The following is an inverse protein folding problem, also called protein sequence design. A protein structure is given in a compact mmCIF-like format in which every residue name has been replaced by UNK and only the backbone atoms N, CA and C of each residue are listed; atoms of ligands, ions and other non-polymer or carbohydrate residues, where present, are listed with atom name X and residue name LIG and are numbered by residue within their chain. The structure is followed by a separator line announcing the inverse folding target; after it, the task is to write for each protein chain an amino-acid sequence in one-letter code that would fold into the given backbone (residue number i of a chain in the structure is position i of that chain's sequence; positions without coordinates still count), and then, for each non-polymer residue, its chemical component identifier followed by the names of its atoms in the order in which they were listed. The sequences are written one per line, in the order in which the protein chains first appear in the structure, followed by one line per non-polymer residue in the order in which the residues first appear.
data_IF_671795618479
#
_entry.id   IF_671795618479
#
_cell.length_a   1.000
_cell.length_b   1.000
_cell.length_c   1.000
_cell.angle_alpha   90.00
_cell.angle_beta   90.00
_cell.angle_gamma   90.00
#
_symmetry.space_group_name_H-M   'P 1'
#
loop_
_entity.id
_entity.type
_entity.pdbx_description
1 polymer ?
#
# COMPACT_ATOMS: atom_id res chain seq x y z
N UNK A 1 43.10 16.03 -17.79
CA UNK A 1 42.29 16.77 -17.21
C UNK A 1 41.52 16.91 -16.52
N UNK A 2 41.97 17.74 -15.36
CA UNK A 2 41.61 17.67 -14.30
C UNK A 2 39.85 18.26 -13.69
N UNK A 3 38.85 17.86 -13.09
CA UNK A 3 37.45 18.63 -12.91
C UNK A 3 36.48 17.44 -12.69
N UNK A 4 36.08 16.98 -11.46
CA UNK A 4 35.78 17.27 -10.10
C UNK A 4 35.24 18.83 -9.54
N UNK A 5 34.35 19.35 -9.50
CA UNK A 5 33.56 18.65 -8.10
C UNK A 5 31.94 19.56 -8.07
N UNK A 6 31.19 19.87 -7.44
CA UNK A 6 31.01 19.21 -5.83
C UNK A 6 29.55 18.93 -5.47
N UNK A 7 28.78 18.73 -4.87
CA UNK A 7 27.93 18.37 -4.01
C UNK A 7 26.62 19.61 -3.38
N UNK A 8 25.38 19.44 -3.32
CA UNK A 8 24.74 20.25 -1.98
C UNK A 8 23.35 20.62 -2.22
N UNK A 9 22.60 21.31 -1.33
CA UNK A 9 22.36 20.78 -0.04
C UNK A 9 20.82 20.12 0.23
N UNK A 10 20.77 19.39 1.49
CA UNK A 10 19.47 19.27 2.22
C UNK A 10 18.27 20.59 2.20
N UNK A 11 17.08 20.10 2.74
CA UNK A 11 16.08 21.28 3.10
C UNK A 11 15.54 20.94 4.00
N UNK A 12 16.02 21.65 5.30
CA UNK A 12 15.67 21.75 6.48
C UNK A 12 14.25 22.03 6.26
N UNK A 13 13.47 21.95 7.29
CA UNK A 13 11.87 21.79 7.25
C UNK A 13 12.29 22.57 8.20
N UNK A 14 11.49 24.65 7.81
CA UNK A 14 11.61 25.00 8.75
C UNK A 14 10.62 25.23 9.91
N UNK A 15 10.94 24.96 11.13
CA UNK A 15 9.94 25.57 11.93
C UNK A 15 9.86 27.21 12.70
N UNK A 16 9.17 27.81 12.02
CA UNK A 16 8.74 29.05 12.67
C UNK A 16 7.34 29.18 13.30
N UNK A 17 7.92 29.94 14.48
CA UNK A 17 6.78 30.28 15.40
C UNK A 17 6.17 31.57 15.14
N UNK A 18 4.37 31.23 15.23
CA UNK A 18 4.05 32.03 14.83
C UNK A 18 2.01 31.66 15.30
N UNK A 19 1.72 32.20 16.91
CA UNK A 19 0.63 32.94 17.26
C UNK A 19 -0.71 32.56 17.13
N UNK A 20 -1.47 31.84 18.55
CA UNK A 20 -2.39 31.52 18.79
C UNK A 20 -4.13 32.01 17.77
N UNK A 21 -4.30 31.45 16.59
CA UNK A 21 -5.85 31.01 16.19
C UNK A 21 -6.35 30.21 16.89
N UNK A 22 -7.71 30.34 17.39
CA UNK A 22 -8.77 30.01 18.29
C UNK A 22 -8.95 28.50 17.41
N UNK A 23 -8.41 27.30 18.52
CA UNK A 23 -8.69 26.19 17.62
C UNK A 23 -10.03 25.36 17.90
N UNK A 24 -11.03 25.36 16.58
CA UNK A 24 -12.07 24.40 16.97
C UNK A 24 -11.63 23.63 17.23
N UNK A 25 -12.03 22.83 18.75
CA UNK A 25 -12.04 21.50 18.69
C UNK A 25 -12.91 20.67 18.21
N UNK A 26 -12.58 20.37 16.85
CA UNK A 26 -13.45 19.35 16.12
C UNK A 26 -13.37 17.77 17.18
N UNK A 27 -14.60 17.35 17.95
CA UNK A 27 -14.10 16.31 18.55
C UNK A 27 -13.30 15.03 17.91
N UNK A 28 -12.62 14.68 19.09
CA UNK A 28 -11.57 13.44 18.20
C UNK A 28 -12.36 12.21 17.87
N UNK A 29 -12.07 12.13 16.23
CA UNK A 29 -11.96 11.03 16.02
C UNK A 29 -11.92 10.02 16.64
N UNK A 30 -13.23 8.92 16.57
CA UNK A 30 -13.86 8.16 17.49
C UNK A 30 -12.44 6.82 17.01
N UNK A 31 -11.46 6.44 17.96
CA UNK A 31 -10.46 5.48 17.84
C UNK A 31 -10.34 4.30 17.06
N UNK A 32 -11.52 3.75 17.83
CA UNK A 32 -12.59 2.43 17.06
C UNK A 32 -12.52 1.75 15.74
N UNK A 33 -13.33 3.24 15.00
CA UNK A 33 -13.11 3.33 13.44
C UNK A 33 -12.26 3.31 12.64
N UNK A 34 -10.91 3.94 13.03
CA UNK A 34 -9.36 4.06 12.13
C UNK A 34 -9.23 3.09 12.10
N UNK A 35 -9.26 2.24 13.38
CA UNK A 35 -8.51 0.80 13.68
C UNK A 35 -8.89 -0.03 12.68
N UNK A 36 -10.46 -0.10 12.16
CA UNK A 36 -11.45 -0.86 11.96
C UNK A 36 -10.59 -0.83 9.90
N UNK A 37 -10.91 0.26 9.52
CA UNK A 37 -9.93 0.77 8.16
C UNK A 37 -8.95 0.57 7.90
N UNK A 38 -7.75 0.66 9.01
CA UNK A 38 -6.29 0.38 9.22
C UNK A 38 -6.33 -1.41 8.84
N UNK A 39 -7.53 -1.83 9.48
CA UNK A 39 -7.60 -3.52 9.24
C UNK A 39 -7.80 -3.71 7.93
N UNK A 40 -8.61 -3.28 7.10
CA UNK A 40 -8.96 -3.44 5.67
C UNK A 40 -7.90 -2.65 4.79
N UNK A 41 -6.75 -3.17 4.44
CA UNK A 41 -6.02 -2.74 3.63
C UNK A 41 -5.49 -3.88 2.85
N UNK A 42 -5.18 -3.62 1.20
CA UNK A 42 -4.77 -4.69 0.42
C UNK A 42 -3.28 -5.10 0.87
N UNK A 43 -3.11 -6.25 0.90
CA UNK A 43 -2.03 -7.10 1.29
C UNK A 43 -0.96 -6.96 0.20
N UNK A 44 -0.98 -6.00 -0.70
CA UNK A 44 -0.29 -5.95 -2.24
C UNK A 44 0.15 -4.71 -1.97
N UNK A 45 -0.82 -3.43 -2.42
CA UNK A 45 -0.46 -2.03 -2.39
C UNK A 45 -0.06 -1.16 -0.91
N UNK A 46 -0.69 -1.48 0.06
CA UNK A 46 -1.24 -1.12 1.48
C UNK A 46 -2.32 -0.16 1.25
N UNK A 47 -3.02 0.21 0.14
CA UNK A 47 -4.25 1.14 0.21
C UNK A 47 -5.29 0.54 0.51
N UNK A 48 -6.61 1.67 1.11
CA UNK A 48 -7.43 0.71 1.47
C UNK A 48 -9.05 0.94 0.35
N UNK A 49 -10.02 0.57 1.00
CA UNK A 49 -11.10 0.39 -0.51
C UNK A 49 -11.60 1.95 -0.78
N UNK A 50 -10.93 3.01 -0.01
CA UNK A 50 -11.49 4.48 -0.55
C UNK A 50 -10.13 5.19 -1.16
N UNK A 51 -9.55 4.38 -1.81
CA UNK A 51 -8.41 5.64 -3.08
C UNK A 51 -8.87 6.67 -3.30
N UNK A 52 -8.08 7.77 -2.98
CA UNK A 52 -8.81 9.22 -3.50
C UNK A 52 -9.21 9.16 -4.76
N UNK A 53 -8.70 8.30 -5.88
CA UNK A 53 -8.48 8.20 -6.84
C UNK A 53 -9.69 8.00 -7.75
N UNK A 54 -10.52 9.00 -8.18
CA UNK A 54 -12.17 9.00 -8.03
C UNK A 54 -11.67 7.73 -9.79
N UNK A 55 -11.12 7.39 -10.57
CA UNK A 55 -10.96 6.61 -11.49
C UNK A 55 -10.43 4.78 -11.54
N UNK A 56 -10.53 4.50 -9.89
CA UNK A 56 -10.31 3.66 -9.35
C UNK A 56 -11.26 3.02 -8.55
N UNK A 57 -12.52 2.39 -9.04
CA UNK A 57 -13.41 1.40 -8.73
C UNK A 57 -12.47 -0.02 -8.56
N UNK A 58 -11.74 -0.37 -7.90
CA UNK A 58 -11.63 -1.46 -7.67
C UNK A 58 -11.51 -2.04 -6.04
N UNK A 59 -12.76 -3.01 -5.84
CA UNK A 59 -13.01 -3.28 -4.43
C UNK A 59 -12.20 -4.02 -3.49
N UNK A 60 -12.11 -4.23 -2.78
CA UNK A 60 -11.29 -4.99 -1.60
C UNK A 60 -12.46 -6.24 -1.14
N UNK A 61 -11.51 -7.07 -1.98
CA UNK A 61 -11.91 -8.58 -1.57
C UNK A 61 -11.31 -9.12 -0.75
N UNK A 62 -11.62 -10.29 0.30
CA UNK A 62 -11.20 -11.16 1.15
C UNK A 62 -10.87 -12.57 0.56
N UNK A 63 -9.69 -12.97 0.30
CA UNK A 63 -8.56 -14.09 0.28
C UNK A 63 -8.19 -14.86 1.10
N UNK A 64 -7.96 -15.90 1.04
CA UNK A 64 -7.63 -17.14 2.01
C UNK A 64 -6.15 -17.09 1.44
N UNK A 65 -5.32 -16.36 2.75
CA UNK A 65 -3.49 -16.57 2.75
C UNK A 65 -3.28 -17.77 3.45
N UNK A 66 -4.00 -18.97 3.75
CA UNK A 66 -3.37 -19.84 5.04
C UNK A 66 -3.13 -19.01 6.18
N UNK A 67 -3.62 -18.14 6.84
CA UNK A 67 -3.16 -17.61 7.89
C UNK A 67 -4.74 -17.42 8.29
N UNK A 68 -4.33 -16.92 9.88
CA UNK A 68 -5.58 -16.93 11.39
C UNK A 68 -6.47 -15.94 10.82
N UNK A 69 -5.33 -14.54 10.24
CA UNK A 69 -5.50 -12.98 10.16
C UNK A 69 -6.43 -13.48 8.71
N UNK A 70 -7.36 -12.82 8.67
CA UNK A 70 -8.41 -12.16 7.31
C UNK A 70 -7.38 -11.30 6.64
N UNK A 71 -7.33 -11.58 5.60
CA UNK A 71 -6.24 -11.16 3.99
C UNK A 71 -6.95 -10.15 3.50
N UNK A 72 -7.03 -9.17 3.17
CA UNK A 72 -7.85 -8.55 2.34
C UNK A 72 -6.87 -8.20 0.70
N UNK A 73 -7.52 -8.02 -0.58
CA UNK A 73 -6.71 -7.63 -1.70
C UNK A 73 -7.40 -6.99 -2.50
N UNK A 74 -7.01 -6.07 -3.67
CA UNK A 74 -7.54 -5.45 -4.25
C UNK A 74 -8.06 -6.75 -5.95
N UNK A 75 -9.03 -6.15 -6.93
CA UNK A 75 -9.36 -7.55 -7.75
C UNK A 75 -7.75 -7.50 -8.85
N UNK A 76 -7.37 -6.53 -9.23
CA UNK A 76 -6.53 -5.86 -9.67
C UNK A 76 -5.14 -6.56 -9.27
N UNK A 77 -4.52 -5.98 -8.18
CA UNK A 77 -3.70 -6.52 -7.44
C UNK A 77 -3.81 -8.34 -7.56
N UNK A 78 -4.47 -8.33 -7.62
CA UNK A 78 -4.66 -10.14 -7.59
C UNK A 78 -4.63 -10.46 -9.15
N UNK A 79 -5.27 -10.11 -10.02
CA UNK A 79 -5.13 -10.11 -11.35
C UNK A 79 -3.63 -10.40 -11.96
N UNK A 80 -3.46 -8.96 -11.46
CA UNK A 80 -2.17 -8.88 -12.25
C UNK A 80 -0.69 -9.64 -11.65
N UNK A 81 -1.12 -10.12 -10.62
CA UNK A 81 -0.23 -11.37 -9.82
C UNK A 81 -0.04 -12.45 -10.58
N UNK A 82 1.41 -12.80 -11.09
CA UNK A 82 1.19 -13.76 -11.83
C UNK A 82 1.39 -15.50 -11.19
N UNK A 83 1.74 -15.22 -10.05
CA UNK A 83 1.77 -16.65 -9.25
C UNK A 83 0.52 -16.94 -8.72
N UNK A 84 -0.59 -16.01 -8.61
CA UNK A 84 -1.95 -16.34 -8.40
C UNK A 84 -3.15 -16.78 -9.82
N UNK A 85 -3.89 -18.25 -9.31
CA UNK A 85 -4.91 -18.41 -10.74
C UNK A 85 -5.97 -18.37 -9.75
N UNK A 86 -7.21 -18.03 -10.43
CA UNK A 86 -8.55 -18.47 -10.11
C UNK A 86 -9.41 -19.69 -10.57
N UNK A 87 -9.70 -19.89 -9.51
CA UNK A 87 -10.40 -21.04 -9.47
C UNK A 87 -12.02 -21.19 -10.29
N UNK A 88 -12.56 -22.59 -10.39
CA UNK A 88 -14.00 -22.49 -11.44
C UNK A 88 -14.71 -21.90 -9.90
N UNK A 89 -14.87 -21.83 -8.19
CA UNK A 89 -15.71 -21.31 -7.84
C UNK A 89 -14.99 -19.50 -7.74
N UNK A 90 -14.50 -19.09 -8.22
CA UNK A 90 -13.83 -17.34 -8.15
C UNK A 90 -12.65 -17.56 -6.73
N UNK A 91 -12.38 -18.46 -6.32
CA UNK A 91 -11.39 -18.80 -5.24
C UNK A 91 -9.60 -18.36 -6.03
N UNK A 92 -9.10 -17.74 -5.47
CA UNK A 92 -8.08 -17.21 -5.41
C UNK A 92 -7.20 -18.12 -4.95
N UNK A 93 -6.59 -18.97 -5.61
CA UNK A 93 -5.35 -20.01 -4.85
C UNK A 93 -4.19 -19.70 -4.74
N UNK A 94 -2.90 -19.92 -4.36
CA UNK A 94 -1.51 -19.58 -4.37
C UNK A 94 -1.52 -18.01 -3.56
N UNK A 95 -2.43 -17.71 -2.69
CA UNK A 95 -2.00 -16.54 -1.91
C UNK A 95 -0.98 -16.42 -1.21
N UNK A 96 -0.90 -17.21 -0.41
CA UNK A 96 0.26 -17.81 0.64
C UNK A 96 1.37 -17.39 0.34
N UNK A 97 1.98 -18.36 -1.06
CA UNK A 97 2.82 -18.29 -1.27
C UNK A 97 3.38 -16.76 -2.03
N UNK A 98 2.37 -15.99 -3.15
CA UNK A 98 2.46 -14.97 -3.30
C UNK A 98 2.99 -13.76 -2.63
N UNK A 99 2.13 -13.55 -1.96
CA UNK A 99 2.32 -12.74 -0.62
C UNK A 99 3.84 -12.74 -0.56
N UNK A 100 4.32 -13.97 0.15
CA UNK A 100 5.76 -14.75 0.54
C UNK A 100 6.89 -13.96 -0.68
N UNK A 101 6.57 -14.19 -2.08
CA UNK A 101 7.24 -13.34 -2.71
C UNK A 101 6.93 -12.18 -2.86
N UNK A 102 6.00 -11.46 -2.82
CA UNK A 102 5.99 -10.16 -3.13
C UNK A 102 6.73 -9.26 -1.99
N UNK A 103 6.61 -9.75 -0.60
CA UNK A 103 7.84 -9.16 0.06
C UNK A 103 8.66 -8.64 -0.07
N UNK A 104 9.38 -9.63 -0.96
CA UNK A 104 10.95 -9.26 -1.26
C UNK A 104 11.02 -8.15 -2.59
N UNK A 105 10.19 -7.66 -3.06
CA UNK A 105 9.76 -6.89 -3.92
C UNK A 105 9.14 -5.20 -3.48
N UNK A 106 9.57 -4.66 -4.28
CA UNK A 106 9.49 -3.23 -4.15
C UNK A 106 8.90 -2.57 -5.56
N UNK A 107 7.98 -1.98 -4.88
CA UNK A 107 7.32 -0.92 -6.13
C UNK A 107 7.88 0.27 -6.67
N UNK A 108 8.79 -0.08 -7.89
CA UNK A 108 9.29 1.07 -8.70
C UNK A 108 8.83 2.43 -8.74
N UNK A 109 7.23 2.95 -8.68
CA UNK A 109 6.77 4.19 -8.15
C UNK A 109 7.03 4.53 -6.59
N UNK A 110 6.25 3.64 -5.82
CA UNK A 110 6.09 4.46 -4.83
C UNK A 110 7.34 3.62 -3.73
N UNK A 111 8.45 2.81 -3.77
CA UNK A 111 9.72 2.49 -3.05
C UNK A 111 9.18 1.12 -1.97
N UNK A 112 7.35 0.96 -1.83
CA UNK A 112 7.06 -0.03 -1.04
C UNK A 112 7.37 -1.17 -1.02
N UNK A 113 7.14 -2.18 -0.15
CA UNK A 113 7.10 -3.60 -0.36
C UNK A 113 5.83 -4.15 -0.97
N UNK A 114 5.91 -5.44 -0.87
CA UNK A 114 4.71 -6.42 -1.56
C UNK A 114 4.21 -6.05 -2.71
N UNK A 115 4.62 -5.50 -3.51
CA UNK A 115 4.13 -4.68 -4.98
C UNK A 115 4.39 -6.57 -5.42
N UNK A 116 3.05 -6.50 -6.34
CA UNK A 116 2.74 -7.65 -6.85
C UNK A 116 3.40 -8.05 -8.29
N UNK A 117 3.35 -7.21 -8.85
CA UNK A 117 4.61 -6.98 -10.15
C UNK A 117 5.98 -6.20 -9.72
N UNK A 118 6.84 -7.17 -10.47
CA UNK A 118 8.16 -6.52 -10.57
C UNK A 118 8.65 -6.83 -12.32
N UNK A 119 9.98 -6.20 -11.80
CA UNK A 119 10.41 -5.82 -13.67
C UNK A 119 11.31 -7.70 -13.65
N UNK A 120 10.95 -8.19 -15.16
CA UNK A 120 10.67 -9.42 -15.13
C UNK A 120 11.99 -10.21 -15.58
N UNK A 121 13.14 -8.71 -15.67
CA UNK A 121 14.25 -8.99 -15.84
C UNK A 121 15.27 -8.18 -14.69
N UNK A 122 14.66 -8.67 -13.86
CA UNK A 122 15.37 -8.12 -12.35
C UNK A 122 16.46 -8.62 -11.44
#
# INVERSE_FOLDING_TARGET
GLLNTPSSPGKACPHSRGTMAEIMVEPPPSFKREREEEERLCAFCHDGADSDDPDDDDPLIEVSAGRPKQTFSHENCLYWCPELTQAEDMSWQNVGSALRRCHRLKCAGCGEGDAPLGCKRA
#
